data_IF_504809226452
#
_entry.id   IF_504809226452
#
_cell.length_a   1.000
_cell.length_b   1.000
_cell.length_c   1.000
_cell.angle_alpha   90.00
_cell.angle_beta   90.00
_cell.angle_gamma   90.00
#
_symmetry.space_group_name_H-M   'P 1'
#
loop_
_entity.id
_entity.type
_entity.pdbx_description
1 polymer ?
#
# COMPACT_ATOMS: atom_id res chain seq x y z
N UNK A 1 26.13 2.71 -19.12
CA UNK A 1 25.02 4.03 -19.06
C UNK A 1 23.68 3.52 -18.47
N UNK A 2 23.42 2.89 -19.36
CA UNK A 2 21.52 1.97 -18.59
C UNK A 2 22.02 1.46 -17.21
N UNK A 3 22.93 0.69 -16.92
CA UNK A 3 23.09 0.23 -15.67
C UNK A 3 23.48 0.89 -14.54
N UNK A 4 24.30 2.05 -14.88
CA UNK A 4 24.36 3.33 -13.69
C UNK A 4 22.88 3.64 -13.58
N UNK A 5 22.07 4.12 -14.55
CA UNK A 5 20.69 4.89 -14.67
C UNK A 5 20.12 4.27 -13.74
N UNK A 6 19.94 2.84 -14.16
CA UNK A 6 18.94 1.98 -13.36
C UNK A 6 18.94 1.63 -11.58
N UNK A 7 20.19 1.63 -11.59
CA UNK A 7 20.88 1.85 -10.12
C UNK A 7 19.87 2.84 -9.11
N UNK A 8 20.64 4.28 -10.17
CA UNK A 8 20.79 5.56 -9.27
C UNK A 8 18.91 5.85 -9.64
N UNK A 9 18.11 5.35 -10.57
CA UNK A 9 16.50 5.32 -10.47
C UNK A 9 16.33 4.61 -9.23
N UNK A 10 16.96 3.18 -8.85
CA UNK A 10 16.28 2.67 -8.02
C UNK A 10 16.51 3.22 -6.37
N UNK A 11 17.26 3.72 -6.48
CA UNK A 11 18.43 4.54 -4.81
C UNK A 11 17.38 5.61 -5.07
N UNK A 12 16.91 6.47 -5.81
CA UNK A 12 15.85 7.56 -5.67
C UNK A 12 14.35 7.43 -5.77
N UNK A 13 13.91 6.17 -6.13
CA UNK A 13 12.82 5.78 -6.13
C UNK A 13 12.42 5.14 -4.41
N UNK A 14 13.74 4.19 -3.59
CA UNK A 14 13.26 3.79 -3.13
C UNK A 14 13.81 4.49 -1.76
N UNK A 15 14.09 6.00 -1.23
CA UNK A 15 14.58 6.88 -0.93
C UNK A 15 13.72 7.36 0.16
N UNK A 16 13.65 7.07 1.40
CA UNK A 16 12.85 7.51 2.58
C UNK A 16 11.32 7.40 1.94
N UNK A 17 10.81 5.89 1.72
CA UNK A 17 9.61 5.19 1.50
C UNK A 17 8.65 5.12 2.60
N UNK A 18 9.12 5.02 3.75
CA UNK A 18 8.52 5.53 5.23
C UNK A 18 8.12 6.82 5.23
N UNK A 19 8.34 7.77 5.02
CA UNK A 19 8.24 9.36 5.40
C UNK A 19 6.82 9.53 4.47
N UNK A 20 5.86 9.65 4.70
CA UNK A 20 5.41 10.36 5.76
C UNK A 20 4.53 8.78 6.67
N UNK A 21 5.12 8.23 8.16
CA UNK A 21 4.36 7.89 8.59
C UNK A 21 3.02 7.53 8.94
N UNK A 22 2.05 8.45 7.93
CA UNK A 22 0.69 8.47 8.10
C UNK A 22 0.21 8.02 6.55
N UNK A 23 -1.25 7.72 7.28
CA UNK A 23 -1.77 6.83 5.62
C UNK A 23 -2.18 7.87 4.65
N UNK A 24 -1.77 7.62 3.53
CA UNK A 24 -1.24 8.80 2.25
C UNK A 24 -3.65 7.76 1.58
N UNK A 25 -3.75 9.54 0.65
CA UNK A 25 -5.14 9.30 -0.09
C UNK A 25 -5.24 8.22 -0.46
N UNK A 26 -4.29 7.31 -1.50
CA UNK A 26 -4.51 6.36 -2.35
C UNK A 26 -4.33 4.95 -1.41
N UNK A 27 -3.64 5.17 0.20
CA UNK A 27 -3.20 4.20 1.15
C UNK A 27 -4.44 3.34 1.45
N UNK A 28 -4.82 4.74 2.06
CA UNK A 28 -6.11 4.03 2.67
C UNK A 28 -7.40 3.53 1.60
N UNK A 29 -7.45 4.13 0.63
CA UNK A 29 -8.61 2.67 -0.31
C UNK A 29 -7.72 1.59 -0.51
N UNK A 30 -6.63 1.56 -0.98
CA UNK A 30 -5.86 0.08 -1.30
C UNK A 30 -5.90 -0.68 -0.24
N UNK A 31 -5.73 -0.22 0.99
CA UNK A 31 -5.29 -0.28 2.24
C UNK A 31 -6.34 -1.53 2.58
N UNK A 32 -7.97 -0.47 2.65
CA UNK A 32 -8.77 -1.29 3.06
C UNK A 32 -9.25 -2.24 2.09
N UNK A 33 -9.25 -2.46 0.85
CA UNK A 33 -9.30 -3.42 -0.37
C UNK A 33 -7.76 -4.99 -0.26
N UNK A 34 -7.11 -4.53 0.33
CA UNK A 34 -5.70 -5.46 0.54
C UNK A 34 -6.76 -6.37 1.84
N UNK A 35 -7.14 -5.40 3.11
CA UNK A 35 -7.41 -5.88 4.21
C UNK A 35 -8.98 -6.83 3.93
N UNK A 36 -10.30 -6.23 3.33
CA UNK A 36 -11.00 -7.14 2.32
C UNK A 36 -11.03 -8.39 1.55
N UNK A 37 -9.61 -8.62 0.76
CA UNK A 37 -9.29 -9.72 0.28
C UNK A 37 -8.33 -10.17 1.30
N UNK A 38 -7.83 -10.34 2.08
CA UNK A 38 -7.52 -10.78 3.56
C UNK A 38 -8.89 -11.42 4.36
N UNK A 39 -9.65 -11.08 4.55
CA UNK A 39 -10.64 -11.59 5.44
C UNK A 39 -11.41 -12.28 3.97
N UNK A 40 -11.09 -12.47 3.11
CA UNK A 40 -12.35 -13.14 2.05
C UNK A 40 -13.69 -12.37 2.27
N UNK A 41 -14.20 -10.96 2.40
CA UNK A 41 -14.91 -10.50 2.15
C UNK A 41 -15.49 -10.03 0.77
N UNK A 42 -16.42 -10.50 0.39
CA UNK A 42 -16.77 -9.76 -0.74
C UNK A 42 -16.84 -8.28 -1.22
N UNK A 43 -16.45 -7.53 -1.94
CA UNK A 43 -16.68 -6.33 -2.17
C UNK A 43 -16.71 -6.06 -3.94
N UNK A 44 -17.27 -4.51 -4.29
CA UNK A 44 -17.81 -3.92 -5.38
C UNK A 44 -16.79 -3.21 -5.75
N UNK A 45 -16.06 -3.14 -6.89
CA UNK A 45 -15.82 -1.50 -7.11
C UNK A 45 -15.54 -2.17 -9.05
N UNK A 46 -15.98 -0.85 -9.73
CA UNK A 46 -15.48 -0.32 -10.85
C UNK A 46 -14.51 -0.65 -11.48
N UNK A 47 -12.87 -0.89 -10.93
CA UNK A 47 -11.68 -1.21 -11.69
C UNK A 47 -11.09 -2.79 -11.35
N UNK A 48 -10.34 -2.89 -12.78
CA UNK A 48 -9.97 -4.24 -12.79
C UNK A 48 -9.29 -4.80 -11.25
N UNK A 49 -9.48 -6.23 -10.92
CA UNK A 49 -9.34 -6.89 -9.75
C UNK A 49 -7.85 -6.94 -9.34
N UNK A 50 -7.17 -6.89 -10.64
CA UNK A 50 -5.55 -8.16 -10.73
C UNK A 50 -4.63 -6.65 -10.21
N UNK A 51 -4.87 -5.48 -9.72
CA UNK A 51 -3.65 -4.44 -9.66
C UNK A 51 -3.91 -4.53 -7.82
N UNK A 52 -5.39 -4.76 -7.45
CA UNK A 52 -5.99 -4.81 -5.60
C UNK A 52 -5.34 -6.21 -5.18
N UNK A 53 -5.05 -7.47 -5.75
CA UNK A 53 -4.93 -8.11 -5.57
C UNK A 53 -3.38 -8.21 -5.65
N UNK A 54 -2.55 -7.78 -6.55
CA UNK A 54 -1.37 -8.03 -6.47
C UNK A 54 -0.76 -6.78 -5.00
N UNK A 55 -1.53 -5.89 -4.85
CA UNK A 55 -1.25 -5.11 -3.62
C UNK A 55 -1.89 -6.04 -2.27
N UNK A 56 -2.55 -6.66 -2.15
CA UNK A 56 -3.20 -7.85 -0.90
C UNK A 56 -1.86 -8.83 -0.82
N UNK A 57 -1.28 -9.28 -2.19
CA UNK A 57 -0.13 -10.26 -2.09
C UNK A 57 0.82 -9.68 -1.58
N UNK A 58 1.02 -8.46 -2.06
CA UNK A 58 2.05 -7.94 -0.86
C UNK A 58 2.27 -7.47 0.17
N UNK A 59 1.09 -7.09 0.28
CA UNK A 59 0.62 -7.19 1.91
C UNK A 59 1.24 -8.98 2.78
N UNK A 60 0.57 -9.44 2.02
CA UNK A 60 0.10 -10.62 2.79
C UNK A 60 1.98 -11.23 2.76
N UNK A 61 2.57 -11.01 1.92
CA UNK A 61 4.38 -11.64 2.04
C UNK A 61 4.91 -10.69 3.02
N UNK A 62 4.40 -9.38 3.30
CA UNK A 62 4.95 -8.51 4.17
C UNK A 62 4.39 -8.82 5.76
N UNK A 63 3.34 -10.00 6.23
CA UNK A 63 2.91 -10.28 6.79
C UNK A 63 1.71 -9.15 8.05
N UNK A 64 1.14 -8.59 7.03
CA UNK A 64 -0.08 -7.97 7.50
C UNK A 64 -1.31 -8.97 7.55
N UNK A 65 -2.04 -8.62 8.62
CA UNK A 65 -3.28 -9.80 9.00
C UNK A 65 -4.57 -9.36 8.37
N UNK A 66 -4.72 -8.08 7.53
CA UNK A 66 -5.70 -7.85 7.34
C UNK A 66 -6.71 -7.02 9.04
N UNK A 67 -6.51 -6.96 9.82
CA UNK A 67 -6.75 -6.52 10.88
C UNK A 67 -6.90 -5.14 10.98
N UNK A 68 -6.07 -4.42 10.21
CA UNK A 68 -6.22 -2.57 10.68
C UNK A 68 -7.46 -1.78 9.86
N UNK A 69 -7.97 -1.16 10.64
CA UNK A 69 -8.84 -0.57 10.10
C UNK A 69 -8.56 0.82 9.23
N UNK A 70 -8.45 0.99 8.08
CA UNK A 70 -8.18 1.65 7.10
C UNK A 70 -9.68 3.24 7.25
N UNK A 71 -9.84 3.57 8.38
CA UNK A 71 -11.31 4.49 8.36
C UNK A 71 -10.87 5.96 8.15
N UNK A 72 -10.22 6.65 8.00
CA UNK A 72 -9.82 8.00 7.87
C UNK A 72 -8.38 8.35 7.53
N UNK A 73 -7.48 9.16 7.20
CA UNK A 73 -6.34 9.92 7.03
C UNK A 73 -6.41 10.65 8.13
N UNK A 74 -5.20 9.86 8.98
CA UNK A 74 -5.04 10.35 10.66
C UNK A 74 -4.14 11.20 10.05
N UNK A 75 -3.67 12.41 10.20
CA UNK A 75 -3.06 13.66 10.43
C UNK A 75 -2.02 13.11 11.76
N UNK A 76 -0.81 12.31 11.65
CA UNK A 76 -0.19 12.37 12.58
C UNK A 76 -0.20 13.54 13.24
N UNK A 77 -0.85 14.50 14.10
CA UNK A 77 -0.62 14.97 15.22
C UNK A 77 0.61 15.01 16.30
N UNK A 78 1.59 15.79 16.06
CA UNK A 78 3.10 15.60 16.63
C UNK A 78 2.95 15.85 18.42
N UNK A 79 2.94 14.86 18.45
CA UNK A 79 3.63 14.42 20.04
C UNK A 79 5.06 14.69 20.05
#
# INVERSE_FOLDING_TARGET
>A
MSVALFFLALLTRMWRLEYPRSIVFDELHYGKFASLYMKNIFFFDSHPPLGKQLVALAGYVAGFDGDTEFDRIKKKEKK
#
